data_IF_251068768572
#
_entry.id   IF_251068768572
#
_cell.length_a   1.000
_cell.length_b   1.000
_cell.length_c   1.000
_cell.angle_alpha   90.00
_cell.angle_beta   90.00
_cell.angle_gamma   90.00
#
_symmetry.space_group_name_H-M   'P 1'
#
loop_
_entity.id
_entity.type
_entity.pdbx_description
1 polymer ?
#
# COMPACT_ATOMS: atom_id res chain seq x y z
N UNK A 1 -15.66 15.91 17.66
CA UNK A 1 -14.55 15.92 17.37
C UNK A 1 -12.90 14.83 17.86
N UNK A 2 -13.54 14.44 18.40
CA UNK A 2 -12.61 13.34 19.74
C UNK A 2 -12.67 11.96 19.36
N UNK A 3 -13.97 11.82 18.60
CA UNK A 3 -14.09 10.17 18.04
C UNK A 3 -13.68 10.52 16.83
N UNK A 4 -13.39 11.46 15.97
CA UNK A 4 -12.57 11.31 14.39
C UNK A 4 -11.37 10.97 14.63
N UNK A 5 -10.64 11.83 16.26
CA UNK A 5 -9.36 11.59 16.00
C UNK A 5 -8.99 9.91 16.92
N UNK A 6 -9.89 9.41 17.35
CA UNK A 6 -9.95 8.12 18.37
C UNK A 6 -10.12 7.19 16.42
N UNK A 7 -11.09 7.37 15.99
CA UNK A 7 -11.26 6.42 14.79
C UNK A 7 -10.07 6.19 14.12
N UNK A 8 -9.23 7.83 13.34
CA UNK A 8 -8.32 7.79 12.52
C UNK A 8 -7.02 7.21 13.66
N UNK A 9 -7.02 7.37 14.61
CA UNK A 9 -5.77 6.86 15.50
C UNK A 9 -5.44 4.79 15.40
N UNK A 10 -7.01 4.46 15.67
CA UNK A 10 -6.93 3.29 15.18
C UNK A 10 -6.82 2.92 14.04
N UNK A 11 -7.22 3.69 12.71
CA UNK A 11 -6.89 3.34 11.49
C UNK A 11 -5.67 3.33 11.17
N UNK A 12 -4.71 4.49 11.75
CA UNK A 12 -3.00 4.47 11.48
C UNK A 12 -2.58 3.23 11.97
N UNK A 13 -3.14 2.80 13.65
CA UNK A 13 -2.29 1.26 13.87
C UNK A 13 -2.59 0.25 13.15
N UNK A 14 -3.51 0.06 12.61
CA UNK A 14 -3.95 -0.96 11.59
C UNK A 14 -3.15 -1.23 10.42
N UNK A 15 -3.37 -0.03 9.80
CA UNK A 15 -2.56 0.11 8.84
C UNK A 15 -0.95 -0.14 8.73
N UNK A 16 -0.35 0.53 9.76
CA UNK A 16 0.69 0.39 9.88
C UNK A 16 0.96 -1.39 10.54
N UNK A 17 0.29 -1.80 11.36
CA UNK A 17 0.23 -3.41 11.34
C UNK A 17 -0.02 -4.11 9.72
N UNK A 18 -0.59 -4.03 9.18
CA UNK A 18 -0.98 -4.38 7.74
C UNK A 18 0.30 -4.15 6.72
N UNK A 19 0.97 -2.57 6.84
CA UNK A 19 2.01 -2.80 6.09
C UNK A 19 2.88 -3.16 6.71
N UNK A 20 3.43 -3.27 7.39
CA UNK A 20 4.83 -4.43 8.07
C UNK A 20 4.31 -5.36 7.51
N UNK A 21 3.60 -6.34 8.08
CA UNK A 21 2.79 -7.57 7.32
C UNK A 21 3.34 -7.92 6.05
N UNK A 22 2.61 -6.93 5.07
CA UNK A 22 2.73 -7.16 3.78
C UNK A 22 4.62 -6.74 3.55
N UNK A 23 4.66 -5.38 3.41
CA UNK A 23 6.66 -5.60 3.18
C UNK A 23 7.26 -6.72 4.09
N UNK A 24 7.01 -6.88 5.47
CA UNK A 24 8.16 -8.00 6.02
C UNK A 24 8.09 -9.42 4.82
N UNK A 25 6.68 -9.56 4.63
CA UNK A 25 6.57 -10.79 3.74
C UNK A 25 7.37 -10.66 2.66
N UNK A 26 6.95 -9.65 1.79
CA UNK A 26 7.76 -9.47 0.71
C UNK A 26 9.29 -9.54 0.96
N UNK A 27 9.76 -8.80 1.76
CA UNK A 27 11.22 -9.41 2.27
C UNK A 27 11.73 -10.43 2.41
N UNK A 28 11.33 -11.54 2.81
CA UNK A 28 11.21 -12.56 3.52
C UNK A 28 11.40 -13.56 2.21
N UNK A 29 10.36 -12.91 1.81
CA UNK A 29 9.57 -14.54 0.29
C UNK A 29 10.87 -13.53 -0.65
N UNK A 30 11.49 -12.66 -0.68
CA UNK A 30 12.72 -12.58 -1.63
C UNK A 30 13.58 -12.99 -1.22
N UNK A 31 14.08 -12.92 0.07
CA UNK A 31 15.27 -14.14 0.70
C UNK A 31 15.50 -14.95 0.62
N UNK A 32 14.30 -15.94 0.41
CA UNK A 32 13.73 -17.12 -0.02
C UNK A 32 13.82 -17.29 -1.43
N UNK A 33 13.48 -16.48 -2.08
CA UNK A 33 13.61 -17.40 -3.29
C UNK A 33 14.91 -16.89 -4.47
N UNK A 34 15.71 -16.17 -3.23
CA UNK A 34 16.80 -15.80 -4.17
C UNK A 34 18.00 -16.57 -3.70
N UNK A 35 18.07 -16.52 -2.42
CA UNK A 35 19.01 -18.33 -1.79
C UNK A 35 18.64 -19.15 -2.05
N UNK A 36 17.22 -19.98 -1.99
CA UNK A 36 16.94 -21.07 -2.07
C UNK A 36 15.90 -21.38 -0.40
N UNK A 37 16.82 -20.66 0.21
CA UNK A 37 16.58 -20.71 2.05
C UNK A 37 15.43 -20.72 2.21
N UNK A 38 14.74 -21.96 2.98
CA UNK A 38 13.01 -22.16 3.26
C UNK A 38 12.66 -22.23 2.09
N UNK A 39 12.42 -22.57 0.66
CA UNK A 39 11.70 -23.25 0.07
C UNK A 39 11.17 -24.66 -0.13
N UNK A 40 10.62 -25.22 -0.46
CA UNK A 40 10.17 -26.29 -0.44
C UNK A 40 9.48 -26.68 -2.46
N UNK A 41 9.87 -27.04 -3.13
CA UNK A 41 9.28 -26.92 -4.49
C UNK A 41 8.29 -28.75 -4.31
N UNK A 42 7.21 -28.73 -4.47
CA UNK A 42 6.07 -29.93 -4.57
C UNK A 42 5.55 -30.08 -5.83
N UNK A 43 4.62 -31.18 -6.15
CA UNK A 43 3.81 -31.16 -7.55
C UNK A 43 5.00 -31.38 -8.50
N UNK A 44 5.84 -31.75 -8.52
CA UNK A 44 6.80 -31.93 -10.09
C UNK A 44 7.15 -30.68 -10.09
N UNK A 45 7.65 -29.87 -8.96
CA UNK A 45 8.20 -28.97 -8.69
C UNK A 45 7.33 -27.58 -9.83
N UNK A 46 5.83 -27.86 -9.87
CA UNK A 46 5.50 -26.76 -10.27
C UNK A 46 4.69 -25.56 -9.48
N UNK A 47 4.80 -25.58 -8.01
CA UNK A 47 4.76 -24.57 -6.63
C UNK A 47 5.87 -24.80 -5.75
N UNK A 48 5.87 -24.01 -5.61
CA UNK A 48 7.18 -23.92 -4.29
C UNK A 48 6.10 -23.05 -2.63
N UNK A 49 6.50 -24.17 -1.57
CA UNK A 49 6.41 -23.64 -0.62
C UNK A 49 7.37 -22.70 0.09
N UNK A 50 7.12 -21.46 0.65
CA UNK A 50 8.21 -20.50 1.13
C UNK A 50 7.72 -21.27 2.80
N UNK A 51 8.07 -21.67 3.61
CA UNK A 51 8.34 -22.27 4.77
C UNK A 51 8.52 -21.12 6.27
N UNK A 52 7.96 -21.08 7.14
CA UNK A 52 8.59 -20.69 8.50
C UNK A 52 9.74 -20.89 8.32
N UNK A 53 10.74 -19.76 8.87
CA UNK A 53 12.25 -19.73 8.92
C UNK A 53 12.79 -21.20 10.08
N UNK A 54 13.60 -21.83 9.63
CA UNK A 54 14.26 -23.03 9.92
C UNK A 54 12.93 -24.19 10.19
N UNK A 55 12.11 -24.08 9.71
CA UNK A 55 10.73 -25.26 9.63
C UNK A 55 10.83 -25.73 8.15
N UNK A 56 10.08 -26.95 8.75
CA UNK A 56 9.20 -27.35 6.89
C UNK A 56 7.21 -27.02 7.14
N UNK A 57 7.41 -25.90 7.82
CA UNK A 57 5.94 -25.75 7.90
C UNK A 57 5.35 -24.65 6.52
N UNK A 58 4.56 -24.88 5.57
CA UNK A 58 4.07 -23.79 5.03
C UNK A 58 3.81 -22.99 5.60
N UNK A 59 4.65 -21.64 4.84
CA UNK A 59 4.23 -20.13 5.40
C UNK A 59 3.10 -19.49 4.32
N UNK A 60 3.72 -19.52 2.93
CA UNK A 60 3.44 -19.43 1.76
C UNK A 60 3.30 -20.51 0.74
N UNK A 61 2.33 -20.50 -0.02
CA UNK A 61 2.01 -21.01 -1.33
C UNK A 61 2.19 -20.46 -2.61
N UNK A 62 3.28 -20.83 -3.77
CA UNK A 62 3.25 -20.07 -5.08
C UNK A 62 3.30 -20.96 -6.20
N UNK A 63 3.21 -20.52 -7.31
CA UNK A 63 3.83 -21.04 -8.62
C UNK A 63 5.02 -20.77 -8.49
N UNK A 64 5.73 -21.93 -9.36
CA UNK A 64 6.84 -21.72 -9.38
C UNK A 64 7.33 -21.26 -11.22
N UNK A 65 6.75 -20.28 -10.94
CA UNK A 65 6.87 -19.57 -12.39
C UNK A 65 7.09 -17.99 -12.19
N UNK A 66 8.09 -17.64 -12.60
CA UNK A 66 8.96 -15.66 -13.33
C UNK A 66 7.73 -15.02 -12.87
N UNK A 67 6.56 -15.00 -14.47
CA UNK A 67 5.64 -14.08 -14.25
C UNK A 67 4.91 -14.15 -13.08
N UNK A 68 4.23 -15.18 -12.80
CA UNK A 68 3.69 -15.07 -11.39
C UNK A 68 4.57 -14.82 -10.26
N UNK A 69 5.37 -15.11 -10.21
CA UNK A 69 6.50 -14.88 -8.36
C UNK A 69 6.43 -13.05 -8.63
N UNK A 70 6.77 -12.43 -10.27
CA UNK A 70 6.64 -11.20 -9.91
C UNK A 70 5.47 -10.28 -9.98
N UNK A 71 4.13 -10.41 -10.61
CA UNK A 71 3.47 -9.68 -11.09
C UNK A 71 2.31 -9.81 -10.17
N UNK A 72 2.04 -11.43 -10.09
CA UNK A 72 0.76 -11.97 -9.05
C UNK A 72 1.21 -12.08 -8.11
N UNK A 73 2.46 -12.24 -7.23
CA UNK A 73 3.17 -12.34 -5.87
C UNK A 73 3.61 -10.98 -5.24
N UNK A 74 4.77 -10.56 -5.74
CA UNK A 74 5.75 -9.57 -5.33
C UNK A 74 4.85 -8.45 -5.65
N UNK A 75 4.66 -8.16 -6.97
CA UNK A 75 4.07 -6.78 -6.79
C UNK A 75 3.11 -5.93 -6.21
N UNK A 76 2.37 -7.40 -5.91
CA UNK A 76 0.76 -7.12 -4.63
C UNK A 76 1.13 -7.53 -3.76
N UNK A 77 2.08 -7.86 -3.29
CA UNK A 77 2.58 -8.01 -1.79
C UNK A 77 2.88 -6.55 -1.69
N UNK A 78 4.42 -6.07 -2.08
CA UNK A 78 4.44 -4.57 -2.17
C UNK A 78 3.46 -3.47 -2.50
N UNK A 79 3.09 -3.40 -3.45
CA UNK A 79 2.19 -2.70 -3.75
C UNK A 79 1.16 -2.55 -2.53
N UNK A 80 0.36 -3.40 -1.94
CA UNK A 80 -0.11 -3.51 -0.55
C UNK A 80 0.40 -2.52 0.40
N UNK A 81 1.42 -3.36 0.74
CA UNK A 81 2.33 -3.24 1.61
C UNK A 81 2.68 -1.08 1.25
N UNK A 82 2.69 -0.73 0.30
CA UNK A 82 2.56 0.64 -0.18
C UNK A 82 1.59 1.13 0.18
N UNK A 83 0.51 0.64 -0.21
CA UNK A 83 -0.69 1.11 0.13
C UNK A 83 -0.91 1.83 1.51
N UNK A 84 -0.83 0.49 2.11
CA UNK A 84 -1.38 0.48 3.83
C UNK A 84 -0.09 1.87 4.52
N UNK A 85 1.13 1.84 3.65
CA UNK A 85 1.60 2.64 4.72
C UNK A 85 1.50 4.28 4.61
N UNK A 86 0.90 4.46 2.85
CA UNK A 86 0.60 5.82 2.48
C UNK A 86 -0.79 6.14 3.46
N UNK A 87 -1.95 4.99 3.68
CA UNK A 87 -2.83 4.94 4.42
C UNK A 87 -2.57 5.31 5.79
N UNK A 88 -1.76 5.20 6.47
CA UNK A 88 -1.53 5.46 7.81
C UNK A 88 -0.79 6.93 7.73
N UNK A 89 -0.24 7.05 6.44
CA UNK A 89 0.06 8.33 6.85
C UNK A 89 -1.22 9.61 6.60
N UNK A 90 -1.79 8.99 5.66
CA UNK A 90 -3.37 9.73 5.54
C UNK A 90 -3.92 10.08 7.10
N UNK A 91 -4.16 8.92 7.96
CA UNK A 91 -4.83 8.74 8.93
C UNK A 91 -4.20 9.65 10.27
N UNK A 92 -2.72 9.36 10.19
CA UNK A 92 -2.00 10.37 10.90
C UNK A 92 -2.24 11.79 11.07
N UNK A 93 -2.37 12.61 9.81
CA UNK A 93 -2.60 13.87 9.64
C UNK A 93 -3.94 14.14 10.61
N UNK A 94 -5.20 13.11 9.99
CA UNK A 94 -5.91 13.65 10.76
C UNK A 94 -6.39 13.74 12.48
N UNK A 95 -5.59 13.51 13.06
CA UNK A 95 -4.94 13.22 14.32
C UNK A 95 -4.24 13.85 14.99
N UNK A 96 -3.74 14.87 14.17
CA UNK A 96 -2.69 15.44 14.38
C UNK A 96 -3.22 16.97 15.59
N UNK A 97 -2.19 18.10 15.75
CA UNK A 97 -2.45 19.32 16.73
C UNK A 97 -3.33 19.70 15.79
N UNK A 98 -2.07 20.09 14.58
CA UNK A 98 -2.73 21.03 13.23
C UNK A 98 -2.66 20.70 12.25
N UNK A 99 -3.95 20.60 11.33
CA UNK A 99 -4.60 19.84 10.44
C UNK A 99 -3.61 20.48 9.41
N UNK A 100 -3.77 21.83 8.91
CA UNK A 100 -3.46 23.02 8.08
C UNK A 100 -1.55 23.12 7.86
N UNK A 101 -0.91 22.16 7.18
CA UNK A 101 0.56 22.71 7.36
C UNK A 101 1.32 21.74 5.99
N UNK A 102 2.69 22.20 5.72
CA UNK A 102 3.08 21.98 4.49
C UNK A 102 3.45 20.78 4.19
N UNK A 103 3.54 19.54 5.74
CA UNK A 103 3.67 18.09 5.75
C UNK A 103 2.62 17.21 5.68
N UNK A 104 1.71 17.77 6.39
CA UNK A 104 -0.12 16.66 5.92
C UNK A 104 -0.20 17.11 4.85
N UNK A 105 -0.23 18.30 3.93
CA UNK A 105 -0.85 18.54 2.38
C UNK A 105 0.40 17.44 1.73
N UNK A 106 1.67 17.40 1.80
CA UNK A 106 2.42 16.30 1.59
C UNK A 106 2.32 14.84 1.11
N UNK A 107 2.06 14.37 2.90
CA UNK A 107 0.83 13.11 2.58
C UNK A 107 -0.04 12.71 2.14
N UNK A 108 -1.11 13.57 2.23
CA UNK A 108 -1.96 13.25 0.78
C UNK A 108 -1.76 13.29 -0.42
N UNK A 109 -1.07 14.65 -0.70
CA UNK A 109 0.21 14.06 -2.06
C UNK A 109 0.43 12.70 -2.49
N UNK A 110 1.33 12.40 -1.75
CA UNK A 110 2.02 11.15 -2.12
C UNK A 110 0.65 9.82 -2.07
N UNK A 111 -0.24 9.93 -1.29
CA UNK A 111 -1.43 8.97 -1.23
C UNK A 111 -2.40 8.93 -2.40
N UNK A 112 -2.30 10.21 -2.82
CA UNK A 112 -3.42 11.04 -4.48
C UNK A 112 -2.71 10.14 -5.32
N UNK A 113 -1.35 10.42 -5.69
CA UNK A 113 -0.56 10.27 -6.27
C UNK A 113 -0.18 9.02 -7.16
N UNK A 114 -0.01 8.05 -5.47
CA UNK A 114 0.23 6.75 -5.97
C UNK A 114 -1.32 5.57 -6.18
N UNK A 115 -2.15 6.04 -5.71
CA UNK A 115 -3.28 5.57 -6.03
C UNK A 115 -4.25 6.29 -7.81
N UNK A 116 -4.20 7.27 -8.02
CA UNK A 116 -4.04 7.67 -9.43
C UNK A 116 -3.22 6.97 -10.60
N UNK A 117 -2.28 6.80 -10.32
CA UNK A 117 -0.82 6.59 -10.95
C UNK A 117 -0.31 5.13 -11.13
N UNK A 118 -0.53 4.71 -9.86
CA UNK A 118 0.10 3.50 -10.39
C UNK A 118 -0.57 1.95 -10.09
N UNK A 119 -1.73 1.83 -9.85
CA UNK A 119 -2.56 0.48 -9.85
C UNK A 119 -2.74 0.52 -11.00
N UNK A 120 -3.10 1.64 -12.36
CA UNK A 120 -3.74 0.66 -13.55
C UNK A 120 -2.34 1.19 -14.52
N UNK A 121 -1.11 1.62 -14.52
CA UNK A 121 0.04 0.93 -14.97
C UNK A 121 0.34 -0.49 -14.62
N UNK A 122 0.02 -0.64 -13.46
CA UNK A 122 0.72 -1.75 -13.27
C UNK A 122 -0.01 -2.91 -13.60
N UNK A 123 -1.16 -2.78 -13.43
CA UNK A 123 -2.35 -4.19 -14.02
C UNK A 123 -2.15 -3.99 -15.54
N UNK A 124 -2.11 -2.86 -16.40
CA UNK A 124 -2.23 -2.97 -18.04
C UNK A 124 -0.65 -3.72 -17.96
N UNK A 125 -0.06 -3.86 -17.63
CA UNK A 125 1.50 -4.10 -17.65
C UNK A 125 1.86 -5.30 -16.82
N UNK A 126 1.21 -6.14 -15.98
CA UNK A 126 1.10 -7.37 -15.90
C UNK A 126 0.07 -7.88 -16.34
N UNK A 127 -1.41 -7.40 -17.44
CA UNK A 127 -1.61 -8.20 -17.93
C UNK A 127 -1.13 -8.86 -19.54
N UNK A 128 0.47 -8.19 -19.52
CA UNK A 128 1.09 -9.00 -20.78
C UNK A 128 1.99 -9.89 -20.24
N UNK A 129 1.68 -10.31 -18.96
CA UNK A 129 2.48 -11.82 -18.46
C UNK A 129 1.72 -12.83 -17.60
N UNK A 130 0.57 -12.12 -17.34
CA UNK A 130 -0.31 -13.21 -16.33
C UNK A 130 -1.58 -12.58 -16.25
N UNK A 131 -2.63 -13.93 -16.18
CA UNK A 131 -4.10 -13.19 -16.20
C UNK A 131 -4.74 -12.59 -14.97
N UNK A 132 -5.18 -11.35 -15.49
CA UNK A 132 -5.45 -10.05 -14.54
C UNK A 132 -7.29 -10.48 -14.67
N UNK A 133 -6.99 -11.00 -13.14
CA UNK A 133 -8.79 -11.10 -12.56
C UNK A 133 -9.74 -10.23 -12.88
N UNK A 134 -10.98 -10.37 -13.23
CA UNK A 134 -11.83 -9.26 -13.32
C UNK A 134 -11.74 -8.70 -12.05
N UNK A 135 -12.28 -8.94 -10.95
CA UNK A 135 -11.86 -8.47 -9.63
C UNK A 135 -10.97 -7.35 -9.41
N UNK A 136 -9.59 -7.50 -9.96
CA UNK A 136 -8.22 -6.36 -9.54
C UNK A 136 -8.57 -5.48 -10.40
N UNK A 137 -9.54 -5.58 -11.73
CA UNK A 137 -9.96 -4.40 -12.61
C UNK A 137 -10.96 -3.63 -11.67
N UNK A 138 -12.13 -3.80 -10.75
CA UNK A 138 -12.53 -3.42 -9.64
C UNK A 138 -11.99 -2.78 -8.89
N UNK A 139 -10.48 -3.19 -8.15
CA UNK A 139 -9.15 -2.84 -7.31
C UNK A 139 -8.89 -1.29 -7.60
N UNK A 140 -8.56 -1.49 -9.23
CA UNK A 140 -8.04 -0.24 -9.83
C UNK A 140 -9.21 0.98 -9.82
N UNK A 141 -9.91 0.54 -10.12
CA UNK A 141 -11.14 1.66 -10.12
C UNK A 141 -11.12 1.88 -8.44
N UNK A 142 -11.65 1.05 -7.66
CA UNK A 142 -11.78 1.70 -6.46
C UNK A 142 -10.68 2.73 -5.99
N UNK A 143 -9.03 2.11 -6.01
CA UNK A 143 -7.81 3.16 -5.75
C UNK A 143 -8.15 4.38 -6.63
N UNK A 144 -8.08 4.55 -7.73
CA UNK A 144 -8.34 5.63 -8.83
C UNK A 144 -9.55 6.69 -8.03
N UNK A 145 -10.77 6.01 -7.47
CA UNK A 145 -11.84 7.01 -6.86
C UNK A 145 -11.28 7.42 -5.21
N UNK A 146 -10.62 6.43 -4.46
CA UNK A 146 -9.57 7.16 -3.10
C UNK A 146 -8.80 7.96 -3.19
N UNK A 147 -7.57 7.73 -4.55
CA UNK A 147 -6.90 8.88 -5.14
C UNK A 147 -7.78 10.26 -4.90
N UNK A 148 -8.89 10.10 -6.36
CA UNK A 148 -9.28 11.24 -6.52
C UNK A 148 -10.01 12.21 -5.52
N UNK A 149 -10.61 11.18 -3.99
CA UNK A 149 -11.01 12.29 -2.92
C UNK A 149 -9.80 12.78 -2.06
N UNK A 150 -8.56 11.98 -2.06
CA UNK A 150 -7.81 12.55 -1.27
C UNK A 150 -7.16 13.96 -2.03
N UNK A 151 -6.90 13.65 -3.33
CA UNK A 151 -6.62 15.04 -4.31
C UNK A 151 -7.68 16.65 -3.97
N UNK A 152 -8.98 16.15 -3.61
CA UNK A 152 -9.66 17.43 -3.20
C UNK A 152 -9.66 17.70 -1.67
N UNK A 153 -9.17 16.80 -0.81
CA UNK A 153 -8.67 16.64 0.47
C UNK A 153 -7.35 17.61 0.54
N UNK A 154 -6.15 17.31 -0.54
CA UNK A 154 -4.97 18.18 -0.62
C UNK A 154 -5.19 18.98 -1.14
N UNK A 155 -6.54 19.48 -1.54
CA UNK A 155 -6.41 20.95 -1.81
C UNK A 155 -7.55 21.67 -1.15
N UNK A 156 -8.02 21.14 -0.19
CA UNK A 156 -8.68 21.84 1.16
C UNK A 156 -7.44 22.45 1.57
N UNK A 157 -6.68 21.08 2.14
CA UNK A 157 -5.87 21.41 2.76
C UNK A 157 -5.25 22.84 2.64
N UNK A 158 -4.72 22.77 1.42
CA UNK A 158 -3.87 23.74 0.85
C UNK A 158 -4.18 24.93 0.76
N UNK A 159 -5.98 25.05 1.25
CA UNK A 159 -6.27 26.38 0.75
C UNK A 159 -6.62 26.82 1.96
N UNK A 160 -7.19 26.23 3.03
CA UNK A 160 -7.02 26.58 4.26
C UNK A 160 -5.59 26.42 4.66
N UNK A 161 -4.26 25.74 4.82
CA UNK A 161 -3.00 26.91 4.82
C UNK A 161 -3.02 28.16 4.36
N UNK A 162 -3.15 28.53 3.02
CA UNK A 162 -2.94 29.97 2.40
C UNK A 162 -3.58 30.63 3.25
N UNK A 163 -4.91 30.22 3.56
CA UNK A 163 -5.85 31.35 4.42
C UNK A 163 -5.30 31.75 5.89
N UNK A 164 -4.87 30.67 6.38
CA UNK A 164 -4.51 31.08 7.73
C UNK A 164 -3.10 31.79 7.59
N UNK A 165 -2.27 31.73 6.82
CA UNK A 165 -1.26 32.32 6.63
C UNK A 165 -1.55 34.28 6.27
N UNK A 166 -2.46 34.34 5.41
CA UNK A 166 -3.04 35.82 4.97
C UNK A 166 -3.98 36.00 6.31
N UNK A 167 -4.34 35.32 7.40
CA UNK A 167 -5.54 36.61 8.23
C UNK A 167 -4.07 36.08 9.14
N UNK A 168 -3.22 35.55 9.40
CA UNK A 168 -2.10 35.66 10.62
C UNK A 168 -1.26 37.35 10.36
N UNK A 169 -1.06 37.66 8.79
CA UNK A 169 -0.24 38.68 8.15
C UNK A 169 -1.54 39.54 8.69
N UNK A 170 -2.41 40.00 9.37
CA UNK A 170 -3.51 40.82 9.83
C UNK A 170 -3.09 41.06 10.83
N UNK A 171 -2.73 40.52 11.89
CA UNK A 171 -3.05 40.83 13.34
C UNK A 171 -1.65 41.57 13.99
#
# INVERSE_FOLDING_TARGET
MNQNKIISKILYYICCILSAGYLVTAVYSILCLITGFAVTPYKQNIYLHINYPFTETPFLNIENNYPYIIFSFMVVLIGYGIFFWLSAKVFKVFFQPKLFTKENILELRRFYIYNIFIPLPVAILASFFVEVESIVWGLVFIHFMLGIFCLFLANIFSQGLHLQNEQDLFI
#
